data_IF_100891803201
#
_entry.id   IF_100891803201
#
_cell.length_a   1.000
_cell.length_b   1.000
_cell.length_c   1.000
_cell.angle_alpha   90.00
_cell.angle_beta   90.00
_cell.angle_gamma   90.00
#
_symmetry.space_group_name_H-M   'P 1'
#
loop_
_entity.id
_entity.type
_entity.pdbx_description
1 polymer ?
#
# COMPACT_ATOMS: atom_id res chain seq x y z
N UNK A 1 -7.16 18.23 14.22
CA UNK A 1 -6.03 18.35 13.48
C UNK A 1 -5.71 16.93 13.24
N UNK A 2 -5.68 16.74 11.80
CA UNK A 2 -5.05 15.25 11.69
C UNK A 2 -4.14 14.83 11.26
N UNK A 3 -3.98 14.01 12.13
CA UNK A 3 -2.80 13.05 12.65
C UNK A 3 -2.64 12.08 11.83
N UNK A 4 -1.70 11.92 10.74
CA UNK A 4 -1.30 10.62 9.99
C UNK A 4 -1.87 10.13 8.55
N UNK A 5 -2.17 11.28 7.80
CA UNK A 5 -2.19 11.17 6.19
C UNK A 5 -0.92 10.67 5.66
N UNK A 6 -0.97 9.15 5.97
CA UNK A 6 0.54 8.34 5.85
C UNK A 6 1.51 8.70 4.44
N UNK A 7 2.67 8.83 4.39
CA UNK A 7 3.62 9.81 3.52
C UNK A 7 3.63 8.48 2.38
N UNK A 8 2.89 7.76 2.27
CA UNK A 8 3.32 6.48 1.66
C UNK A 8 3.72 6.74 0.29
N UNK A 9 3.38 8.28 -0.11
CA UNK A 9 4.10 8.51 -1.84
C UNK A 9 5.41 8.65 -1.31
N UNK A 10 6.01 9.22 -0.20
CA UNK A 10 7.58 9.57 0.11
C UNK A 10 8.03 8.03 -0.06
N UNK A 11 7.65 7.33 0.74
CA UNK A 11 8.29 5.79 1.20
C UNK A 11 8.44 5.07 -0.26
N UNK A 12 7.31 5.25 -1.19
CA UNK A 12 7.35 4.04 -2.13
C UNK A 12 8.29 4.73 -3.38
N UNK A 13 8.79 6.20 -2.81
CA UNK A 13 9.66 6.63 -3.77
C UNK A 13 11.40 6.32 -3.96
N UNK A 14 11.36 6.37 -2.69
CA UNK A 14 12.87 6.12 -2.27
C UNK A 14 12.84 4.74 -1.47
N UNK A 15 12.40 3.41 -1.13
CA UNK A 15 12.76 2.47 -0.41
C UNK A 15 11.81 1.47 -1.31
N UNK A 16 12.93 0.24 -1.18
CA UNK A 16 12.56 -1.33 -1.74
C UNK A 16 11.50 -1.71 -0.99
N UNK A 17 9.95 -1.49 -0.98
CA UNK A 17 8.70 -1.56 -0.11
C UNK A 17 8.74 -3.09 0.83
N UNK A 18 9.24 -4.26 -0.01
CA UNK A 18 9.29 -5.22 0.76
C UNK A 18 9.76 -5.12 2.08
N UNK A 19 10.46 -4.05 2.62
CA UNK A 19 10.47 -4.22 3.83
C UNK A 19 9.94 -2.50 5.23
N UNK A 20 8.46 -2.59 4.26
CA UNK A 20 7.81 -1.40 5.07
C UNK A 20 6.83 -1.73 6.16
N UNK A 21 6.51 -3.46 5.61
CA UNK A 21 4.98 -3.74 6.84
C UNK A 21 5.22 -5.62 6.72
N UNK A 22 5.50 -5.82 7.64
CA UNK A 22 5.46 -6.65 8.54
C UNK A 22 4.12 -7.51 8.33
N UNK A 23 3.14 -8.26 7.49
CA UNK A 23 2.39 -8.77 7.58
C UNK A 23 1.54 -9.95 8.40
N UNK A 24 2.96 -10.41 9.02
CA UNK A 24 2.76 -11.86 9.37
C UNK A 24 2.62 -11.83 10.60
N UNK A 25 3.08 -10.48 11.61
CA UNK A 25 2.92 -9.77 12.75
C UNK A 25 1.29 -9.69 13.30
N UNK A 26 0.74 -9.20 11.98
CA UNK A 26 -0.88 -8.44 12.26
C UNK A 26 -1.77 -9.02 12.24
N UNK A 27 -2.91 -9.13 13.24
CA UNK A 27 -4.13 -9.74 13.25
C UNK A 27 -4.77 -9.63 12.00
N UNK A 28 -5.89 -10.91 11.73
CA UNK A 28 -6.12 -10.71 9.87
C UNK A 28 -6.97 -9.59 9.93
N UNK A 29 -8.16 -8.69 10.78
CA UNK A 29 -8.69 -7.79 10.91
C UNK A 29 -7.54 -6.49 10.48
N UNK A 30 -6.33 -6.54 11.20
CA UNK A 30 -5.33 -5.19 10.80
C UNK A 30 -4.84 -5.40 9.47
N UNK A 31 -4.98 -6.88 8.85
CA UNK A 31 -4.23 -7.43 7.34
C UNK A 31 -5.31 -6.58 6.61
N UNK A 32 -6.33 -6.79 6.79
CA UNK A 32 -7.59 -6.33 5.89
C UNK A 32 -7.67 -4.80 5.67
N UNK A 33 -7.68 -3.86 6.66
CA UNK A 33 -7.34 -2.59 7.21
C UNK A 33 -6.12 -2.31 6.42
N UNK A 34 -5.34 -2.54 6.44
CA UNK A 34 -3.94 -2.72 5.49
C UNK A 34 -4.20 -2.75 4.46
N UNK A 35 -4.56 -3.75 4.18
CA UNK A 35 -4.93 -4.24 2.25
C UNK A 35 -6.19 -3.04 1.65
N UNK A 36 -6.79 -2.72 2.41
CA UNK A 36 -8.07 -1.74 2.11
C UNK A 36 -7.65 -0.63 1.71
N UNK A 37 -6.68 0.21 2.83
CA UNK A 37 -5.94 1.74 2.69
C UNK A 37 -4.74 1.69 1.40
N UNK A 38 -4.25 0.58 1.36
CA UNK A 38 -3.23 0.34 0.36
C UNK A 38 -4.18 0.19 -1.30
N UNK A 39 -5.47 -0.52 -0.87
CA UNK A 39 -5.96 -0.03 -2.54
C UNK A 39 -6.84 0.89 -2.69
N UNK A 40 -7.32 1.81 -1.76
CA UNK A 40 -7.91 3.11 -1.71
C UNK A 40 -6.69 4.04 -2.31
N UNK A 41 -5.61 4.20 -1.69
CA UNK A 41 -4.33 5.20 -1.53
C UNK A 41 -3.93 4.94 -3.58
N UNK A 42 -3.97 3.75 -3.63
CA UNK A 42 -3.72 3.22 -5.44
C UNK A 42 -4.86 3.49 -6.49
N UNK A 43 -5.87 3.57 -5.65
CA UNK A 43 -7.01 4.32 -7.03
C UNK A 43 -7.11 5.94 -6.58
N UNK A 44 -6.33 5.98 -5.42
CA UNK A 44 -6.45 8.10 -5.77
C UNK A 44 -5.64 8.13 -6.71
N UNK A 45 -4.32 7.43 -6.43
CA UNK A 45 -3.12 7.90 -7.16
C UNK A 45 -2.74 7.44 -8.81
N UNK A 46 -3.91 6.63 -8.88
CA UNK A 46 -4.77 6.39 -10.53
C UNK A 46 -4.47 7.41 -11.06
N UNK A 47 -6.14 7.65 -10.28
CA UNK A 47 -6.93 8.95 -10.72
C UNK A 47 -5.82 10.33 -10.92
N UNK A 48 -4.76 10.41 -10.27
CA UNK A 48 -3.99 11.28 -10.58
C UNK A 48 -2.92 11.12 -11.68
N UNK A 49 -3.81 12.29 -12.40
CA UNK A 49 -2.45 12.53 -14.43
C UNK A 49 -0.84 12.70 -14.05
N UNK A 50 -0.58 13.04 -12.13
CA UNK A 50 1.20 13.14 -12.11
C UNK A 50 1.82 12.48 -11.68
N UNK A 51 1.04 11.15 -11.44
CA UNK A 51 1.85 9.93 -10.36
C UNK A 51 2.59 9.37 -11.25
N UNK A 52 3.67 8.76 -11.04
CA UNK A 52 4.52 7.92 -11.74
C UNK A 52 4.12 6.58 -11.85
N UNK A 53 4.49 6.47 -13.25
CA UNK A 53 3.84 4.72 -13.46
C UNK A 53 4.84 3.72 -12.86
N UNK A 54 6.05 4.23 -12.10
CA UNK A 54 6.38 3.05 -11.48
C UNK A 54 6.04 2.85 -9.83
N UNK A 55 5.67 4.02 -9.27
CA UNK A 55 4.88 3.93 -8.08
C UNK A 55 3.97 3.14 -7.95
N UNK A 56 2.89 3.25 -8.92
CA UNK A 56 1.35 2.38 -9.49
C UNK A 56 1.68 1.15 -9.58
N UNK A 57 2.86 0.82 -10.27
CA UNK A 57 3.38 -0.73 -10.53
C UNK A 57 3.64 -1.27 -9.25
N UNK A 58 4.38 -0.56 -8.22
CA UNK A 58 4.91 -0.98 -6.91
C UNK A 58 3.59 -1.54 -6.07
N UNK A 59 2.68 -0.35 -6.00
CA UNK A 59 1.44 -0.63 -5.33
C UNK A 59 0.33 -1.71 -5.95
N UNK A 60 0.84 -1.82 -7.22
CA UNK A 60 -0.33 -3.27 -7.62
C UNK A 60 0.59 -4.51 -7.07
N UNK A 61 1.93 -4.54 -6.99
CA UNK A 61 2.58 -5.64 -6.85
C UNK A 61 2.74 -5.89 -5.38
N UNK A 62 2.46 -4.72 -4.54
CA UNK A 62 2.48 -5.51 -3.08
C UNK A 62 0.73 -5.61 -2.23
N UNK A 63 -0.33 -5.05 -3.00
CA UNK A 63 -1.72 -5.14 -3.34
C UNK A 63 -1.56 -7.15 -3.36
N UNK A 64 -1.08 -7.80 -4.56
CA UNK A 64 -1.40 -8.78 -5.25
C UNK A 64 -0.78 -9.84 -4.36
N UNK A 65 0.10 -9.79 -3.79
CA UNK A 65 1.38 -10.31 -2.73
C UNK A 65 0.60 -10.38 -1.25
N UNK A 66 -0.07 -9.26 -1.21
CA UNK A 66 -1.03 -9.32 0.42
C UNK A 66 -2.37 -10.20 0.03
N UNK A 67 -3.12 -9.61 -0.55
CA UNK A 67 -4.46 -10.44 -1.32
C UNK A 67 -3.69 -11.91 -1.34
N UNK A 68 -2.87 -12.38 -1.96
CA UNK A 68 -2.63 -13.43 -2.51
C UNK A 68 -2.24 -14.74 -1.18
N UNK A 69 -1.23 -13.87 -0.12
CA UNK A 69 -1.24 -14.68 0.89
C UNK A 69 -2.32 -14.65 2.45
N UNK A 70 -3.17 -13.29 1.91
CA UNK A 70 -3.79 -13.05 3.45
C UNK A 70 -5.35 -13.19 3.19
N UNK A 71 -5.79 -12.54 2.01
CA UNK A 71 -7.07 -12.03 1.93
C UNK A 71 -8.06 -13.67 2.07
N UNK A 72 -8.04 -14.53 2.97
CA UNK A 72 -8.65 -15.82 2.68
C UNK A 72 -9.60 -16.29 4.05
#
# INVERSE_FOLDING_TARGET
MSRNKFEWDNLLEHEDVAFLVDPNGMSPDERHELIESLYVDYIKLRATKKTKKSILANYKRILRELVKNFAH
#
